data_IF_116195340796
#
_entry.id   IF_116195340796
#
_cell.length_a   1.000
_cell.length_b   1.000
_cell.length_c   1.000
_cell.angle_alpha   90.00
_cell.angle_beta   90.00
_cell.angle_gamma   90.00
#
_symmetry.space_group_name_H-M   'P 1'
#
loop_
_entity.id
_entity.type
_entity.pdbx_description
1 polymer ?
#
# COMPACT_ATOMS: atom_id res chain seq x y z
N UNK A 1 -25.28 -16.14 28.08
CA UNK A 1 -25.27 -16.25 26.79
C UNK A 1 -25.92 -15.01 25.92
N UNK A 2 -24.85 -14.11 24.94
CA UNK A 2 -23.52 -14.73 24.27
C UNK A 2 -22.34 -14.13 24.17
N UNK A 3 -21.30 -14.75 24.16
CA UNK A 3 -20.07 -13.92 23.74
C UNK A 3 -20.31 -13.17 22.18
N UNK A 4 -19.66 -11.96 22.24
CA UNK A 4 -19.47 -11.61 21.16
C UNK A 4 -17.80 -11.24 21.06
N UNK A 5 -17.17 -12.56 20.78
CA UNK A 5 -16.19 -12.63 19.71
C UNK A 5 -15.76 -11.55 18.67
N UNK A 6 -15.61 -10.35 19.50
CA UNK A 6 -14.91 -9.74 18.31
C UNK A 6 -13.67 -9.48 17.42
N UNK A 7 -14.05 -10.77 16.61
CA UNK A 7 -12.93 -10.63 15.80
C UNK A 7 -11.83 -10.06 16.08
N UNK A 8 -10.52 -10.52 16.75
CA UNK A 8 -9.28 -9.66 16.73
C UNK A 8 -9.08 -9.23 15.20
N UNK A 9 -9.28 -7.84 15.40
CA UNK A 9 -8.24 -6.89 14.17
C UNK A 9 -7.15 -6.92 14.31
N UNK A 10 -6.35 -7.47 13.86
CA UNK A 10 -4.82 -7.42 13.63
C UNK A 10 -4.76 -6.27 12.92
N UNK A 11 -4.63 -5.18 13.54
CA UNK A 11 -4.03 -3.71 12.78
C UNK A 11 -2.50 -4.02 12.78
N UNK A 12 -2.43 -4.59 11.53
CA UNK A 12 -0.60 -4.60 11.71
C UNK A 12 -0.18 -3.05 11.51
N UNK A 13 0.46 -2.25 12.01
CA UNK A 13 1.02 -1.43 12.01
C UNK A 13 2.04 -1.17 11.00
N UNK A 14 2.36 -0.96 9.80
CA UNK A 14 4.28 -1.12 9.51
C UNK A 14 4.58 -0.13 8.52
N UNK A 15 5.53 0.71 9.25
CA UNK A 15 6.27 2.05 8.63
C UNK A 15 6.23 1.44 7.63
N UNK A 16 6.51 1.92 5.74
CA UNK A 16 6.80 1.66 4.84
C UNK A 16 8.07 2.99 4.04
N UNK A 17 8.67 2.64 3.23
CA UNK A 17 9.46 3.65 2.65
C UNK A 17 9.28 3.37 0.68
N UNK A 18 8.62 3.63 -0.02
CA UNK A 18 8.45 3.21 -1.44
C UNK A 18 9.58 4.84 -1.85
N UNK A 19 10.25 4.03 -2.51
CA UNK A 19 11.35 5.19 -3.71
C UNK A 19 11.42 3.92 -4.79
N UNK A 20 11.43 4.94 -5.89
CA UNK A 20 11.88 4.96 -7.27
C UNK A 20 10.17 5.12 -8.33
N UNK A 21 10.03 4.22 -8.85
CA UNK A 21 9.24 4.41 -9.97
C UNK A 21 8.45 3.02 -9.85
N UNK A 22 7.30 2.40 -10.56
CA UNK A 22 6.46 1.21 -10.66
C UNK A 22 6.69 0.49 -11.57
N UNK A 23 7.83 0.44 -12.43
CA UNK A 23 8.89 -0.61 -13.38
C UNK A 23 9.98 -0.99 -12.18
N UNK A 24 10.60 0.24 -11.66
CA UNK A 24 12.03 0.07 -10.90
C UNK A 24 11.62 0.64 -9.82
N UNK A 25 11.70 0.27 -8.69
CA UNK A 25 12.02 0.89 -7.32
C UNK A 25 12.21 -0.27 -5.82
N UNK A 26 12.07 0.44 -5.02
CA UNK A 26 11.83 -0.76 -3.77
C UNK A 26 11.45 0.00 -2.63
N UNK A 27 10.57 -1.03 -1.56
CA UNK A 27 9.62 -0.59 -1.19
C UNK A 27 10.62 -0.98 0.43
N UNK A 28 10.74 -0.64 1.57
CA UNK A 28 11.46 -1.30 2.58
C UNK A 28 10.32 -1.11 3.87
N UNK A 29 10.14 -2.20 4.35
CA UNK A 29 9.33 -2.36 5.45
C UNK A 29 9.80 -2.29 6.65
N UNK A 30 9.38 -1.63 7.70
CA UNK A 30 10.03 -1.31 8.87
C UNK A 30 8.91 -1.16 10.11
N UNK A 31 9.21 -1.79 11.03
CA UNK A 31 8.61 -1.95 12.29
C UNK A 31 8.58 -0.14 13.00
N UNK A 32 7.15 -0.22 14.19
CA UNK A 32 7.31 1.57 14.81
C UNK A 32 8.54 1.06 15.47
N UNK A 33 9.39 -0.21 15.45
CA UNK A 33 10.65 -0.34 17.02
C UNK A 33 11.67 -0.15 15.86
N UNK A 34 11.88 0.25 14.69
CA UNK A 34 13.15 0.67 13.97
C UNK A 34 13.77 -0.60 13.14
N UNK A 35 13.30 -2.13 13.05
CA UNK A 35 13.73 -2.87 12.51
C UNK A 35 12.71 -3.10 11.06
N UNK A 36 14.00 -3.20 9.91
CA UNK A 36 13.25 -3.65 8.69
C UNK A 36 12.95 -4.89 8.70
N UNK A 37 11.63 -5.41 8.62
CA UNK A 37 11.23 -6.89 8.44
C UNK A 37 11.15 -7.14 6.96
N UNK A 38 11.24 -6.28 6.01
CA UNK A 38 11.45 -6.68 4.50
C UNK A 38 12.06 -5.80 3.95
N UNK A 39 12.26 -6.20 2.73
CA UNK A 39 12.71 -5.01 1.44
C UNK A 39 12.75 -5.97 0.23
N UNK A 40 11.65 -4.79 -0.35
CA UNK A 40 11.52 -5.80 -1.47
C UNK A 40 12.36 -4.83 -2.69
N UNK A 41 12.63 -4.88 -3.68
CA UNK A 41 13.04 -4.42 -4.79
C UNK A 41 12.70 -5.21 -5.89
N UNK A 42 12.18 -4.37 -6.96
CA UNK A 42 11.48 -4.33 -8.04
C UNK A 42 12.34 -3.96 -9.34
N UNK A 43 12.77 -4.33 -10.57
CA UNK A 43 12.77 -3.66 -11.49
C UNK A 43 11.65 -4.70 -12.63
N UNK A 44 11.79 -4.26 -13.78
CA UNK A 44 11.46 -4.45 -15.34
C UNK A 44 10.89 -5.92 -15.40
N UNK A 45 11.24 -6.89 -14.79
CA UNK A 45 11.20 -8.02 -15.07
C UNK A 45 11.34 -9.15 -14.07
N UNK A 46 11.66 -8.60 -12.69
CA UNK A 46 12.16 -9.18 -11.53
C UNK A 46 11.58 -8.33 -10.42
N UNK A 47 10.89 -9.09 -9.34
CA UNK A 47 10.64 -9.17 -8.28
C UNK A 47 11.77 -9.55 -7.11
N UNK A 48 12.69 -9.28 -6.53
CA UNK A 48 13.46 -9.59 -5.29
C UNK A 48 13.15 -9.25 -3.83
N UNK A 49 12.35 -10.50 -3.16
CA UNK A 49 12.39 -10.05 -1.72
C UNK A 49 12.85 -10.20 -0.70
N UNK A 50 14.36 -9.11 0.12
CA UNK A 50 14.86 -9.60 1.22
C UNK A 50 14.46 -9.88 2.44
N UNK A 51 14.31 -10.73 3.25
CA UNK A 51 13.76 -10.78 4.70
C UNK A 51 14.72 -11.31 5.63
N UNK A 52 14.14 -11.17 6.53
CA UNK A 52 15.61 -12.18 8.01
C UNK A 52 15.58 -13.77 7.47
N UNK A 53 14.58 -14.38 6.80
CA UNK A 53 14.33 -15.59 6.70
C UNK A 53 15.07 -16.13 5.24
N UNK A 54 15.78 -15.17 4.52
CA UNK A 54 16.09 -14.84 3.40
C UNK A 54 15.78 -14.30 1.85
N UNK A 55 16.22 -14.24 1.10
CA UNK A 55 16.18 -13.90 -0.51
C UNK A 55 15.06 -14.84 -0.85
N UNK A 56 13.60 -14.37 -1.79
CA UNK A 56 12.81 -14.80 -2.28
C UNK A 56 12.68 -13.89 -3.73
N UNK A 57 12.11 -14.46 -4.54
CA UNK A 57 12.16 -14.15 -5.90
C UNK A 57 10.62 -13.84 -6.57
N UNK A 58 9.93 -13.45 -6.59
CA UNK A 58 8.37 -12.97 -7.37
C UNK A 58 8.07 -12.61 -8.71
N UNK A 59 7.37 -13.12 -9.00
CA UNK A 59 6.80 -13.08 -10.43
C UNK A 59 6.52 -11.60 -10.90
N UNK A 60 5.60 -10.99 -9.89
CA UNK A 60 5.08 -9.50 -9.60
C UNK A 60 4.90 -8.89 -7.76
N UNK A 61 4.40 -7.70 -8.12
CA UNK A 61 4.77 -7.37 -7.09
C UNK A 61 3.69 -7.32 -6.03
N UNK A 62 2.35 -8.06 -6.58
CA UNK A 62 0.85 -8.18 -6.21
C UNK A 62 1.73 -9.78 -5.18
N UNK A 63 2.17 -10.55 -5.98
CA UNK A 63 2.86 -12.05 -4.81
C UNK A 63 3.53 -11.76 -4.18
N UNK A 64 4.67 -10.63 -4.41
CA UNK A 64 5.89 -10.11 -2.71
C UNK A 64 4.96 -9.42 -1.91
N UNK A 65 3.70 -8.43 -1.86
CA UNK A 65 2.66 -8.24 -0.96
C UNK A 65 1.80 -9.17 -0.42
N UNK A 66 1.40 -10.04 -0.99
CA UNK A 66 1.07 -11.07 -0.37
C UNK A 66 1.97 -12.06 0.46
N UNK A 67 3.27 -12.06 0.05
CA UNK A 67 4.14 -12.88 1.33
C UNK A 67 4.31 -11.83 2.14
N UNK A 68 4.34 -10.85 2.22
CA UNK A 68 4.99 -9.70 3.07
C UNK A 68 3.48 -9.54 4.23
N UNK A 69 3.09 -8.90 3.73
CA UNK A 69 2.05 -8.17 4.49
C UNK A 69 0.76 -9.25 4.72
N UNK A 70 0.70 -10.30 3.82
CA UNK A 70 -0.56 -11.59 3.80
C UNK A 70 -1.44 -11.12 2.62
N UNK A 71 -1.03 -9.74 2.32
CA UNK A 71 -2.36 -9.69 1.06
C UNK A 71 -1.78 -8.73 0.05
N UNK A 72 -2.45 -8.83 -1.15
CA UNK A 72 -2.14 -8.29 -2.28
C UNK A 72 -2.53 -6.76 -2.52
N UNK A 73 -1.32 -6.19 -2.62
CA UNK A 73 -1.47 -4.32 -2.48
C UNK A 73 -1.15 -3.99 -4.10
N UNK A 74 -1.81 -3.60 -4.70
CA UNK A 74 -1.48 -2.58 -6.20
C UNK A 74 -0.25 -2.01 -5.58
N UNK A 75 0.49 -2.21 -5.86
CA UNK A 75 1.59 -1.33 -5.23
C UNK A 75 2.25 -0.43 -7.07
N UNK A 76 1.93 -0.73 -7.46
CA UNK A 76 1.88 0.19 -9.24
C UNK A 76 0.85 1.05 -8.99
N UNK A 77 -0.07 0.99 -8.76
CA UNK A 77 -1.30 2.12 -8.44
C UNK A 77 -1.13 2.65 -7.64
N UNK A 78 -0.15 2.20 -6.44
CA UNK A 78 0.14 3.43 -5.80
C UNK A 78 1.12 4.39 -5.60
N UNK A 79 1.92 4.26 -6.52
CA UNK A 79 2.45 5.41 -6.98
C UNK A 79 2.31 6.14 -7.59
N UNK A 80 0.58 5.76 -8.29
CA UNK A 80 -0.06 7.04 -9.03
C UNK A 80 -0.63 7.68 -8.45
N UNK A 81 -1.18 7.12 -7.07
CA UNK A 81 -1.96 7.32 -6.07
C UNK A 81 -1.21 8.18 -4.99
N UNK A 82 -0.10 8.21 -4.86
CA UNK A 82 1.13 8.88 -4.72
C UNK A 82 1.45 10.19 -5.52
N UNK A 83 1.21 10.14 -6.48
CA UNK A 83 1.15 11.67 -7.40
C UNK A 83 0.06 12.39 -7.47
N UNK A 84 -1.42 11.90 -6.72
CA UNK A 84 -3.02 12.16 -6.76
C UNK A 84 -3.55 12.13 -7.96
N UNK A 85 -2.87 11.01 -8.52
CA UNK A 85 -3.70 10.96 -9.85
C UNK A 85 -3.80 9.02 -9.62
N UNK A 86 -5.30 8.71 -10.33
CA UNK A 86 -5.50 7.16 -10.82
C UNK A 86 -4.22 6.83 -11.29
N UNK A 87 -4.22 5.42 -11.41
CA UNK A 87 -3.32 4.43 -12.03
C UNK A 87 -4.63 4.05 -13.68
N UNK A 88 -3.72 4.74 -14.61
CA UNK A 88 -4.50 4.12 -15.58
C UNK A 88 -4.52 3.07 -16.19
N UNK A 89 -3.94 2.18 -15.67
CA UNK A 89 -4.42 0.54 -16.04
C UNK A 89 -5.81 -0.38 -15.37
N UNK A 90 -6.39 0.86 -15.07
CA UNK A 90 -7.23 -0.11 -13.92
C UNK A 90 -8.98 1.20 -14.58
N UNK A 91 -10.00 0.77 -13.75
CA UNK A 91 -11.26 2.02 -14.32
C UNK A 91 -10.31 2.45 -12.62
N UNK A 92 -11.21 3.94 -12.87
CA UNK A 92 -11.20 4.60 -11.46
C UNK A 92 -12.57 5.38 -11.56
N UNK A 93 -13.20 5.53 -10.28
CA UNK A 93 -14.45 6.24 -10.22
C UNK A 93 -14.26 7.93 -9.31
N UNK A 94 -14.49 8.52 -9.57
CA UNK A 94 -14.00 9.56 -8.90
C UNK A 94 -15.14 10.12 -7.33
N UNK A 95 -14.62 10.62 -6.81
CA UNK A 95 -15.67 10.41 -5.52
C UNK A 95 -16.35 11.25 -5.81
N UNK A 96 -17.79 11.19 -5.47
CA UNK A 96 -18.89 12.21 -5.58
C UNK A 96 -19.32 13.34 -4.75
N UNK A 97 -18.34 12.94 -3.09
CA UNK A 97 -18.65 13.75 -2.65
C UNK A 97 -17.52 15.05 -2.88
N UNK A 98 -17.51 16.40 -2.67
CA UNK A 98 -16.82 17.51 -2.54
C UNK A 98 -15.46 16.99 -1.66
N UNK A 99 -15.50 16.67 -0.43
CA UNK A 99 -14.91 16.26 0.25
C UNK A 99 -15.06 14.75 1.45
N UNK A 100 -14.32 13.35 0.96
CA UNK A 100 -12.82 14.04 0.55
C UNK A 100 -12.79 13.96 -0.97
N UNK A 101 -11.95 14.83 -1.80
CA UNK A 101 -11.35 15.55 -3.06
C UNK A 101 -10.63 13.49 -2.87
N UNK A 102 -10.88 12.81 -4.00
CA UNK A 102 -10.77 11.77 -4.22
C UNK A 102 -10.61 10.80 -5.21
N UNK A 103 -10.56 9.22 -5.45
CA UNK A 103 -11.28 8.59 -6.32
C UNK A 103 -11.60 6.92 -5.76
N UNK A 104 -11.77 6.96 -6.48
CA UNK A 104 -11.71 4.91 -5.59
C UNK A 104 -11.34 4.08 -6.92
N UNK A 105 -10.01 2.95 -7.31
CA UNK A 105 -10.08 2.06 -7.81
C UNK A 105 -9.70 0.93 -7.22
N UNK A 106 -9.57 -0.18 -7.54
CA UNK A 106 -9.35 -1.57 -7.31
C UNK A 106 -10.18 -1.69 -6.14
N UNK A 107 -11.28 -1.24 -5.78
CA UNK A 107 -11.76 -1.53 -4.76
C UNK A 107 -11.46 -0.65 -3.47
N UNK A 108 -10.21 0.16 -3.75
CA UNK A 108 -9.97 0.74 -2.81
C UNK A 108 -10.14 2.31 -2.92
N UNK A 109 -10.74 3.10 -1.60
CA UNK A 109 -11.19 4.53 -1.29
C UNK A 109 -9.73 5.57 -1.14
N UNK A 110 -9.07 6.27 -2.32
CA UNK A 110 -8.11 7.20 -2.22
C UNK A 110 -9.00 8.38 -1.72
N UNK A 111 -7.97 9.36 -0.84
CA UNK A 111 -8.59 10.29 0.14
C UNK A 111 -7.40 11.27 -0.11
N UNK A 112 -7.31 12.41 -0.93
CA UNK A 112 -6.58 13.30 -1.05
C UNK A 112 -6.87 14.90 -0.66
N UNK A 113 -7.75 14.58 0.20
CA UNK A 113 -8.12 16.26 1.24
C UNK A 113 -6.83 16.95 1.69
N UNK A 114 -5.76 15.47 2.00
CA UNK A 114 -4.48 16.02 3.32
C UNK A 114 -3.67 15.77 1.71
N UNK A 115 -3.47 15.89 0.57
CA UNK A 115 -3.16 16.07 -0.39
C UNK A 115 -1.76 17.22 -0.41
N UNK A 116 -2.65 18.37 0.22
CA UNK A 116 -1.74 19.90 0.76
C UNK A 116 -0.98 19.62 1.94
N UNK A 117 -1.11 18.64 2.52
CA UNK A 117 -0.01 18.38 3.64
C UNK A 117 0.79 17.15 3.35
N UNK A 118 1.13 16.55 1.68
CA UNK A 118 1.77 15.74 1.73
C UNK A 118 1.62 14.50 2.10
N UNK A 119 -0.11 14.31 2.40
CA UNK A 119 -0.24 12.77 3.01
C UNK A 119 -1.55 12.26 2.19
N UNK A 120 -1.44 11.38 2.07
CA UNK A 120 -2.72 10.27 1.36
C UNK A 120 -2.81 9.22 2.41
N UNK A 121 -4.81 8.66 2.22
CA UNK A 121 -5.00 7.78 2.54
C UNK A 121 -5.92 7.22 1.95
N UNK A 122 -5.39 5.99 1.77
CA UNK A 122 -5.36 4.72 0.98
C UNK A 122 -6.62 3.71 2.00
N UNK A 123 -7.74 3.05 2.19
CA UNK A 123 -8.32 2.49 1.99
C UNK A 123 -9.64 1.91 1.88
N UNK A 124 -9.31 0.29 2.36
CA UNK A 124 -10.19 -0.74 1.26
C UNK A 124 -10.87 -1.82 2.46
N UNK A 125 -12.12 -0.85 2.19
CA UNK A 125 -13.13 -1.76 3.27
C UNK A 125 -13.60 -2.97 3.02
N UNK A 126 -13.26 -3.28 1.90
CA UNK A 126 -13.37 -5.55 1.81
C UNK A 126 -12.37 -5.86 2.49
N UNK A 127 -13.35 -7.19 3.53
CA UNK A 127 -12.43 -8.05 4.33
C UNK A 127 -10.99 -8.65 3.39
N UNK A 128 -9.92 -8.76 3.88
CA UNK A 128 -9.79 -7.85 5.19
C UNK A 128 -9.74 -6.54 5.03
N UNK A 129 -9.77 -5.43 6.04
CA UNK A 129 -9.89 -4.19 6.02
C UNK A 129 -8.45 -4.05 5.97
N UNK A 130 -7.96 -3.26 5.14
CA UNK A 130 -6.64 -2.26 4.91
C UNK A 130 -6.85 -0.86 4.38
N UNK A 131 -6.19 -0.09 5.73
CA UNK A 131 -5.90 1.43 5.56
C UNK A 131 -4.38 1.70 5.73
N UNK A 132 -4.26 1.96 4.07
CA UNK A 132 -2.82 2.88 4.13
C UNK A 132 -2.51 4.08 4.13
N UNK A 133 -1.41 4.41 4.89
CA UNK A 133 -1.50 6.30 5.16
C UNK A 133 -0.54 6.42 4.49
N UNK A 134 -0.27 7.39 4.01
CA UNK A 134 1.30 7.64 3.37
C UNK A 134 1.34 8.85 3.68
N UNK A 135 2.83 9.20 4.16
CA UNK A 135 2.87 10.69 4.69
C UNK A 135 3.90 10.78 3.40
N UNK A 136 4.29 11.53 1.87
CA UNK A 136 5.19 12.25 1.57
C UNK A 136 5.92 12.82 2.38
N UNK A 137 7.55 12.35 1.82
CA UNK A 137 8.36 13.74 2.34
C UNK A 137 8.57 14.14 0.75
N UNK A 138 9.25 15.36 1.32
CA UNK A 138 9.31 16.46 0.53
C UNK A 138 10.91 16.18 0.50
N UNK A 139 11.49 16.17 -0.92
CA UNK A 139 12.97 16.01 -1.44
C UNK A 139 13.73 17.71 -1.25
#
# INVERSE_FOLDING_TARGET
MAATETTEAHSMSAAFELSGTPDRGRLDLNTPIGSTVARARWKSDSVVLDTPQGQTRHATLADMTRAVVGEELPVPAMFDWLRGRPWPAAESTPSLAPDPAGFRQLGWTVDLSRFDEARILARRDAPPAVTVQVKLDKP
#
